data_IF_967261389869
#
_entry.id   IF_967261389869
#
_cell.length_a   1.000
_cell.length_b   1.000
_cell.length_c   1.000
_cell.angle_alpha   90.00
_cell.angle_beta   90.00
_cell.angle_gamma   90.00
#
_symmetry.space_group_name_H-M   'P 1'
#
loop_
_entity.id
_entity.type
_entity.pdbx_description
1 polymer ?
#
# COMPACT_ATOMS: atom_id res chain seq x y z
N UNK A 1 1.17 11.67 -27.57
CA UNK A 1 1.35 13.24 -27.06
C UNK A 1 0.45 13.63 -27.30
N UNK A 2 -0.41 14.99 -25.93
CA UNK A 2 -1.72 15.44 -25.63
C UNK A 2 -1.73 16.69 -26.81
N UNK A 3 -3.09 16.42 -27.23
CA UNK A 3 -3.45 17.16 -28.44
C UNK A 3 -3.88 18.38 -28.39
N UNK A 4 -3.37 19.01 -27.01
CA UNK A 4 -2.87 20.40 -26.34
C UNK A 4 -1.71 20.78 -25.84
N UNK A 5 -0.24 20.20 -26.22
CA UNK A 5 0.83 20.28 -25.46
C UNK A 5 1.08 20.42 -23.91
N UNK A 6 -0.26 19.99 -23.21
CA UNK A 6 -0.11 19.90 -21.71
C UNK A 6 0.53 18.59 -21.46
N UNK A 7 0.90 18.19 -20.83
CA UNK A 7 2.01 17.17 -19.66
C UNK A 7 1.17 16.66 -19.15
N UNK A 8 0.66 17.34 -18.07
CA UNK A 8 -0.08 17.01 -16.78
C UNK A 8 -0.72 18.53 -16.10
N UNK A 9 -1.78 17.93 -14.81
CA UNK A 9 -2.84 18.81 -15.01
C UNK A 9 -2.99 18.37 -13.25
N UNK A 10 -3.45 19.17 -12.54
CA UNK A 10 -3.51 19.96 -11.33
C UNK A 10 -4.57 20.27 -10.67
N UNK A 11 -5.66 19.48 -9.84
CA UNK A 11 -7.10 20.30 -9.73
C UNK A 11 -6.79 20.39 -8.50
N UNK A 12 -6.58 21.38 -7.27
CA UNK A 12 -7.15 21.58 -6.09
C UNK A 12 -8.11 20.94 -5.44
N UNK A 13 -9.41 21.21 -5.95
CA UNK A 13 -10.92 20.37 -5.58
C UNK A 13 -10.53 19.08 -6.05
N UNK A 14 -10.06 18.26 -6.79
CA UNK A 14 -9.79 17.35 -6.69
C UNK A 14 -8.69 16.61 -5.43
N UNK A 15 -7.73 17.46 -5.27
CA UNK A 15 -6.98 17.32 -4.50
C UNK A 15 -7.65 16.76 -3.06
N UNK A 16 -7.77 18.27 -2.87
CA UNK A 16 -8.76 18.08 -1.36
C UNK A 16 -9.91 16.61 -1.19
N UNK A 17 -10.69 16.27 -2.30
CA UNK A 17 -11.39 15.27 -2.49
C UNK A 17 -10.59 14.10 -1.85
N UNK A 18 -9.65 14.15 -2.34
CA UNK A 18 -8.56 12.59 -2.58
C UNK A 18 -8.06 13.05 -0.64
N UNK A 19 -7.80 14.22 -0.82
CA UNK A 19 -7.09 14.08 1.39
C UNK A 19 -8.49 14.12 2.33
N UNK A 20 -9.44 14.37 1.52
CA UNK A 20 -11.02 13.86 2.71
C UNK A 20 -10.98 12.14 2.60
N UNK A 21 -10.72 11.44 1.33
CA UNK A 21 -11.56 10.18 1.07
C UNK A 21 -10.35 9.24 2.17
N UNK A 22 -9.07 9.66 2.28
CA UNK A 22 -8.14 8.88 3.30
C UNK A 22 -8.85 8.74 4.59
N UNK A 23 -9.22 9.99 4.94
CA UNK A 23 -9.84 9.95 6.16
C UNK A 23 -11.51 8.96 6.78
N UNK A 24 -11.78 9.14 5.45
CA UNK A 24 -13.38 8.20 5.03
C UNK A 24 -13.15 6.62 5.35
N UNK A 25 -12.34 6.31 4.44
CA UNK A 25 -11.74 4.89 4.49
C UNK A 25 -11.88 3.62 5.59
N UNK A 26 -12.67 3.06 6.11
CA UNK A 26 -12.24 1.80 7.04
C UNK A 26 -11.76 1.46 6.76
N UNK A 27 -10.63 0.37 7.55
CA UNK A 27 -9.44 -0.02 7.80
C UNK A 27 -8.28 0.58 7.38
N UNK A 28 -7.14 -0.11 8.06
CA UNK A 28 -6.03 0.84 7.73
C UNK A 28 -5.32 0.46 6.88
N UNK A 29 -5.77 1.32 5.66
CA UNK A 29 -5.42 1.21 4.55
C UNK A 29 -5.12 3.03 4.34
N UNK A 30 -3.67 3.25 4.27
CA UNK A 30 -3.36 4.50 4.53
C UNK A 30 -3.76 5.78 3.77
N UNK A 31 -3.36 4.77 2.42
CA UNK A 31 -3.58 5.97 1.15
C UNK A 31 -3.53 5.06 -0.21
N UNK A 32 -4.13 5.19 -0.78
CA UNK A 32 -4.17 4.97 -2.20
C UNK A 32 -3.92 5.09 -3.19
N UNK A 33 -3.53 5.40 -3.92
CA UNK A 33 -2.89 6.13 -5.57
C UNK A 33 -2.86 5.30 -6.35
N UNK A 34 -3.61 6.02 -7.52
CA UNK A 34 -4.06 5.29 -9.00
C UNK A 34 -2.33 5.73 -9.55
N UNK A 35 -2.15 4.61 -10.41
CA UNK A 35 -0.68 4.94 -11.51
C UNK A 35 -1.38 5.19 -12.29
N UNK A 36 -1.31 6.49 -13.06
CA UNK A 36 -2.19 6.73 -14.46
C UNK A 36 -1.23 5.58 -15.73
N UNK A 37 -2.29 5.45 -16.26
CA UNK A 37 -2.57 4.52 -16.95
C UNK A 37 -1.89 3.29 -17.09
N UNK A 38 -2.15 2.85 -15.91
CA UNK A 38 -2.05 0.88 -15.28
C UNK A 38 -3.00 0.72 -14.41
N UNK A 39 -3.73 -0.10 -14.47
CA UNK A 39 -4.41 -1.32 -13.41
C UNK A 39 -4.17 -1.45 -12.25
N UNK A 40 -3.00 -0.67 -11.53
CA UNK A 40 -2.09 -0.55 -10.55
C UNK A 40 -2.49 0.57 -9.42
N UNK A 41 -2.12 0.11 -8.41
CA UNK A 41 -2.35 1.06 -7.41
C UNK A 41 -0.56 1.09 -5.93
N UNK A 42 -0.94 2.00 -5.60
CA UNK A 42 0.39 2.02 -4.29
C UNK A 42 -0.67 1.96 -3.24
N UNK A 43 -0.83 1.19 -2.76
CA UNK A 43 -1.41 1.26 -1.01
C UNK A 43 -0.32 1.34 -0.18
N UNK A 44 -0.94 2.28 0.99
CA UNK A 44 0.21 2.44 2.20
C UNK A 44 -0.57 1.84 3.45
N UNK A 45 -0.09 1.00 4.39
CA UNK A 45 -0.68 0.14 5.18
C UNK A 45 0.81 0.60 6.33
N UNK A 46 0.26 0.12 7.22
CA UNK A 46 0.75 0.03 9.15
C UNK A 46 1.18 -1.35 9.44
N UNK A 47 2.24 -1.72 9.35
CA UNK A 47 2.31 -3.72 10.08
C UNK A 47 1.74 -3.58 11.19
N UNK A 48 0.59 -4.67 11.58
CA UNK A 48 0.34 -5.13 13.09
C UNK A 48 0.94 -6.17 13.35
N UNK A 49 1.30 -6.15 14.68
CA UNK A 49 1.59 -7.40 15.22
C UNK A 49 1.06 -8.81 14.95
N UNK A 50 -0.20 -8.76 14.52
CA UNK A 50 -1.00 -9.80 14.13
C UNK A 50 -1.17 -10.45 12.55
N UNK A 51 -0.50 -9.18 11.70
CA UNK A 51 -0.35 -9.64 10.36
C UNK A 51 0.48 -10.62 9.97
N UNK A 52 0.32 -11.35 9.02
CA UNK A 52 0.55 -12.65 8.38
C UNK A 52 2.03 -12.46 7.84
N UNK A 53 2.58 -11.01 7.60
CA UNK A 53 3.55 -10.40 7.23
C UNK A 53 5.16 -10.73 8.30
N UNK A 54 4.45 -10.39 9.63
CA UNK A 54 5.09 -9.29 10.79
C UNK A 54 6.20 -10.70 10.83
N UNK A 55 7.10 -10.14 11.38
CA UNK A 55 8.23 -11.37 11.74
C UNK A 55 8.62 -12.50 11.35
N UNK A 56 8.41 -12.44 9.58
CA UNK A 56 8.87 -13.50 8.82
C UNK A 56 9.61 -12.72 7.35
N UNK A 57 10.49 -13.58 7.28
CA UNK A 57 11.33 -12.91 6.07
C UNK A 57 10.35 -12.72 4.70
N UNK A 58 10.47 -11.70 3.96
CA UNK A 58 9.50 -11.50 2.55
C UNK A 58 9.61 -12.73 1.73
N UNK A 59 10.92 -13.78 1.92
CA UNK A 59 10.80 -14.80 0.79
C UNK A 59 9.54 -16.21 1.29
N UNK A 60 9.64 -16.17 2.10
CA UNK A 60 9.00 -16.96 3.26
C UNK A 60 7.38 -16.31 2.67
N UNK A 61 7.01 -15.12 2.51
CA UNK A 61 5.68 -14.76 3.05
C UNK A 61 4.92 -15.24 1.82
N UNK A 62 3.61 -15.58 1.72
CA UNK A 62 2.82 -15.77 0.46
C UNK A 62 2.43 -14.44 -0.21
N UNK A 63 2.95 -13.64 -0.66
CA UNK A 63 2.57 -12.43 -1.27
C UNK A 63 1.79 -12.62 -2.23
N UNK A 64 0.45 -11.40 -2.92
CA UNK A 64 -0.29 -11.94 -4.00
C UNK A 64 0.77 -11.84 -5.07
N UNK A 65 0.61 -12.93 -6.15
CA UNK A 65 0.85 -12.54 -7.16
C UNK A 65 0.39 -11.23 -8.29
N UNK A 66 1.17 -10.28 -8.33
CA UNK A 66 0.68 -8.57 -9.15
C UNK A 66 0.89 -7.98 -8.01
N UNK A 67 1.06 -8.21 -6.59
CA UNK A 67 1.51 -7.35 -5.44
C UNK A 67 2.65 -7.13 -5.13
N UNK A 68 3.58 -6.24 -4.87
CA UNK A 68 5.49 -5.51 -4.66
C UNK A 68 5.64 -4.99 -3.76
N UNK A 69 6.27 -5.84 -2.07
CA UNK A 69 6.44 -4.51 -1.11
C UNK A 69 7.22 -3.86 -2.13
N UNK A 70 7.57 -2.36 -2.19
CA UNK A 70 8.25 -1.65 -2.87
C UNK A 70 9.21 -0.89 -2.01
N UNK A 71 8.52 -0.53 -0.39
CA UNK A 71 9.85 0.02 0.48
C UNK A 71 9.11 -0.19 1.69
N UNK A 72 9.79 -0.18 2.71
CA UNK A 72 9.13 -0.37 4.44
C UNK A 72 9.77 1.13 5.15
N UNK A 73 9.06 1.74 5.65
CA UNK A 73 9.47 2.74 6.23
C UNK A 73 9.66 2.48 7.75
N UNK A 74 10.57 2.78 8.54
CA UNK A 74 10.98 2.10 9.60
C UNK A 74 11.60 3.45 10.28
N UNK A 75 11.33 3.82 11.73
CA UNK A 75 11.72 5.08 12.31
C UNK A 75 12.15 6.50 11.06
N UNK A 76 11.03 6.85 10.30
CA UNK A 76 11.40 7.68 9.18
C UNK A 76 12.46 7.45 8.46
N UNK A 77 13.24 6.44 8.34
CA UNK A 77 14.42 5.64 7.34
C UNK A 77 13.77 4.82 6.36
N UNK A 78 13.94 4.88 5.10
CA UNK A 78 13.22 4.63 3.48
C UNK A 78 14.03 3.05 3.91
N UNK A 79 13.58 1.55 3.45
CA UNK A 79 14.33 0.90 3.67
C UNK A 79 13.54 -0.20 2.58
N UNK A 80 14.73 -0.34 1.40
CA UNK A 80 14.39 -0.97 -0.08
C UNK A 80 14.38 -2.38 0.02
N UNK A 81 13.14 -3.48 0.62
CA UNK A 81 13.23 -4.78 0.70
C UNK A 81 14.02 -5.37 0.24
N UNK A 82 14.78 -6.49 0.32
CA UNK A 82 15.37 -7.47 -0.10
C UNK A 82 14.04 -9.27 0.37
N UNK A 83 14.93 -10.21 -0.41
CA UNK A 83 13.89 -11.25 0.20
C UNK A 83 14.18 -11.70 2.18
N UNK A 84 15.20 -11.35 2.05
CA UNK A 84 15.80 -11.59 3.70
C UNK A 84 15.16 -10.54 4.52
N UNK A 85 14.54 -9.61 3.66
CA UNK A 85 14.03 -8.28 5.00
C UNK A 85 12.81 -8.83 6.24
N UNK A 86 12.76 -8.32 6.88
CA UNK A 86 11.45 -8.93 7.41
C UNK A 86 11.06 -7.40 7.86
N UNK A 87 9.19 -7.75 7.55
CA UNK A 87 8.50 -6.52 8.47
C UNK A 87 8.49 -6.43 9.34
N UNK A 88 8.75 -5.32 10.34
CA UNK A 88 8.07 -5.48 12.03
C UNK A 88 6.68 -4.95 12.37
N UNK A 89 6.65 -4.54 13.55
CA UNK A 89 5.49 -4.13 13.62
C UNK A 89 5.80 -2.46 13.61
N UNK A 90 4.65 -1.79 13.55
CA UNK A 90 4.73 -0.28 13.26
C UNK A 90 5.49 -0.36 12.21
N UNK A 91 6.07 -1.02 11.22
CA UNK A 91 6.35 -0.31 10.28
C UNK A 91 5.60 0.22 9.11
N UNK A 92 5.70 1.03 8.37
CA UNK A 92 5.10 1.87 7.13
C UNK A 92 5.41 1.26 6.23
N UNK A 93 4.70 0.29 5.41
CA UNK A 93 4.73 -0.83 4.24
C UNK A 93 4.09 0.18 2.82
N UNK A 94 4.72 0.47 1.73
CA UNK A 94 4.57 0.53 0.53
C UNK A 94 4.47 -0.55 -0.72
N UNK A 95 3.31 -0.79 -1.09
CA UNK A 95 3.16 -1.28 -1.63
C UNK A 95 2.50 -1.25 -3.16
N UNK A 96 2.90 -1.90 -4.41
CA UNK A 96 2.30 -1.13 -5.03
C UNK A 96 1.35 -3.14 -5.96
N UNK A 97 0.22 -3.00 -6.21
CA UNK A 97 -0.80 -3.62 -5.92
C UNK A 97 -1.45 -3.61 -7.57
N UNK A 98 -1.98 -4.95 -8.61
CA UNK A 98 -2.96 -4.67 -9.19
C UNK A 98 -4.33 -4.66 -8.68
N UNK A 99 -5.05 -4.09 -9.76
CA UNK A 99 -6.64 -3.94 -8.80
C UNK A 99 -7.23 -5.01 -8.30
N UNK A 100 -6.90 -6.06 -9.16
CA UNK A 100 -7.40 -7.63 -8.76
C UNK A 100 -7.21 -8.17 -7.54
N UNK A 101 -5.81 -7.76 -7.23
CA UNK A 101 -5.08 -8.40 -6.21
C UNK A 101 -5.61 -7.75 -4.72
N UNK A 102 -6.19 -6.88 -4.90
CA UNK A 102 -5.71 -5.88 -3.74
C UNK A 102 -7.33 -6.49 -2.49
N UNK A 103 -7.91 -7.03 -2.51
CA UNK A 103 -8.54 -7.70 -1.65
C UNK A 103 -7.57 -9.14 -1.15
N UNK A 104 -6.76 -9.62 -2.26
CA UNK A 104 -5.86 -10.67 -1.71
C UNK A 104 -5.07 -9.87 -1.08
N UNK A 105 -4.46 -8.92 -0.73
CA UNK A 105 -3.18 -7.93 -0.32
C UNK A 105 -3.98 -7.66 0.64
N UNK A 106 -4.99 -6.91 0.87
CA UNK A 106 -5.90 -6.88 2.54
C UNK A 106 -6.09 -8.11 3.41
N UNK A 107 -6.16 -8.91 2.83
CA UNK A 107 -6.15 -10.38 3.73
C UNK A 107 -5.15 -10.36 4.29
N UNK A 108 -3.93 -10.04 3.61
CA UNK A 108 -2.82 -10.25 3.91
C UNK A 108 -2.05 -9.62 5.27
N UNK A 109 -2.89 -8.33 4.83
CA UNK A 109 -2.05 -7.11 6.14
C UNK A 109 -3.82 -7.05 6.80
N UNK A 110 -4.49 -7.60 6.95
CA UNK A 110 -5.92 -7.33 8.15
C UNK A 110 -5.61 -8.46 8.88
N UNK A 111 -5.78 -7.78 9.88
CA UNK A 111 -6.30 -8.73 11.07
C UNK A 111 -7.25 -9.55 11.19
N UNK A 112 -7.19 -10.71 11.81
CA UNK A 112 -8.15 -11.60 12.17
C UNK A 112 -8.87 -10.28 13.31
N UNK A 113 -9.98 -9.74 13.16
CA UNK A 113 -10.78 -8.58 13.44
C UNK A 113 -10.98 -9.56 15.08
N UNK A 114 -10.44 -9.29 15.94
CA UNK A 114 -10.85 -9.58 17.31
C UNK A 114 -12.17 -8.66 17.68
N UNK A 115 -13.27 -8.96 17.49
CA UNK A 115 -14.84 -8.94 17.37
C UNK A 115 -14.45 -8.00 18.72
N UNK A 116 -15.15 -6.81 19.13
CA UNK A 116 -15.26 -5.97 20.38
C UNK A 116 -16.77 -5.46 19.81
#
# INVERSE_FOLDING_TARGET
VSIIGIDSVVSARLSAVRAILQYIRRGKVLSVVPLEGKRAQVIEAEALRTADIVDTPLSQVKFPKGAILGAIIRDDKIIIPSGDSVVREKDRLIIFALDKVITSLEKLLTVKLEYI
#
